data_IF_744199162920
#
_entry.id   IF_744199162920
#
_cell.length_a   1.000
_cell.length_b   1.000
_cell.length_c   1.000
_cell.angle_alpha   90.00
_cell.angle_beta   90.00
_cell.angle_gamma   90.00
#
_symmetry.space_group_name_H-M   'P 1'
#
loop_
_entity.id
_entity.type
_entity.pdbx_description
1 polymer ?
#
# COMPACT_ATOMS: atom_id res chain seq x y z
N UNK A 1 -8.38 -12.59 -72.55
CA UNK A 1 -9.22 -13.41 -71.52
C UNK A 1 -8.84 -13.56 -70.39
N UNK A 2 -8.56 -13.51 -69.63
CA UNK A 2 -8.30 -13.78 -68.35
C UNK A 2 -9.16 -14.21 -66.86
N UNK A 3 -9.73 -14.82 -66.40
CA UNK A 3 -10.64 -14.77 -65.80
C UNK A 3 -10.47 -14.77 -63.68
N UNK A 4 -11.70 -13.61 -63.89
CA UNK A 4 -11.79 -13.72 -62.32
C UNK A 4 -11.72 -15.09 -61.09
N UNK A 5 -11.78 -14.26 -60.34
CA UNK A 5 -11.68 -15.29 -58.45
C UNK A 5 -11.91 -14.38 -57.31
N UNK A 6 -12.62 -14.37 -57.00
CA UNK A 6 -13.10 -13.31 -55.54
C UNK A 6 -13.24 -14.91 -54.37
N UNK A 7 -12.69 -14.69 -53.54
CA UNK A 7 -12.88 -15.78 -52.45
C UNK A 7 -12.84 -15.02 -50.96
N UNK A 8 -14.18 -15.19 -50.73
CA UNK A 8 -14.80 -14.36 -49.19
C UNK A 8 -14.27 -15.45 -48.12
N UNK A 9 -13.84 -14.09 -47.03
CA UNK A 9 -14.63 -14.53 -45.69
C UNK A 9 -13.75 -15.11 -44.53
N UNK A 10 -13.72 -14.44 -43.62
CA UNK A 10 -13.25 -15.32 -42.51
C UNK A 10 -14.01 -14.18 -41.19
N UNK A 11 -15.54 -14.08 -40.77
CA UNK A 11 -16.17 -13.35 -39.66
C UNK A 11 -15.30 -14.09 -38.43
N UNK A 12 -15.13 -13.19 -37.80
CA UNK A 12 -14.75 -12.94 -36.46
C UNK A 12 -15.59 -13.79 -35.60
N UNK A 13 -14.96 -15.16 -34.83
CA UNK A 13 -15.73 -15.36 -33.94
C UNK A 13 -15.48 -14.50 -32.28
N UNK A 14 -16.55 -14.33 -31.95
CA UNK A 14 -16.57 -13.73 -30.79
C UNK A 14 -16.91 -15.04 -29.84
N UNK A 15 -16.05 -14.84 -28.75
CA UNK A 15 -16.27 -15.77 -27.73
C UNK A 15 -16.91 -14.63 -26.30
N UNK A 16 -18.31 -14.76 -26.16
CA UNK A 16 -18.48 -14.71 -24.76
C UNK A 16 -18.41 -15.82 -23.82
N UNK A 17 -17.25 -15.63 -23.12
CA UNK A 17 -17.41 -16.18 -21.76
C UNK A 17 -18.83 -15.28 -20.65
N UNK A 18 -19.26 -16.25 -20.99
CA UNK A 18 -20.41 -15.72 -19.97
C UNK A 18 -19.93 -17.08 -18.36
N UNK A 19 -18.80 -16.68 -17.69
CA UNK A 19 -18.86 -17.38 -16.80
C UNK A 19 -19.61 -17.24 -15.58
N UNK A 20 -20.67 -17.78 -15.61
CA UNK A 20 -21.66 -18.30 -14.37
C UNK A 20 -21.18 -18.99 -13.45
N UNK A 21 -20.92 -17.88 -12.59
CA UNK A 21 -20.29 -18.16 -11.10
C UNK A 21 -21.61 -19.05 -10.44
N UNK A 22 -21.39 -20.13 -10.10
CA UNK A 22 -22.00 -20.67 -9.09
C UNK A 22 -21.47 -20.29 -7.92
N UNK A 23 -21.97 -19.42 -7.20
CA UNK A 23 -22.39 -19.32 -5.74
C UNK A 23 -22.62 -20.71 -4.59
N UNK A 24 -21.62 -21.76 -4.80
CA UNK A 24 -21.28 -22.50 -3.66
C UNK A 24 -21.26 -21.61 -2.36
N UNK A 25 -21.82 -21.66 -1.82
CA UNK A 25 -22.25 -21.56 0.04
C UNK A 25 -21.06 -21.95 0.67
N UNK A 26 -19.89 -22.02 0.51
CA UNK A 26 -19.36 -22.58 1.47
C UNK A 26 -18.76 -22.82 2.85
N UNK A 27 -19.21 -23.66 3.23
CA UNK A 27 -19.62 -23.90 5.25
C UNK A 27 -18.31 -23.60 5.64
N UNK A 28 -17.43 -23.14 5.07
CA UNK A 28 -15.92 -22.80 5.78
C UNK A 28 -15.90 -21.85 6.62
N UNK A 29 -15.36 -22.09 7.57
CA UNK A 29 -15.29 -21.37 8.92
C UNK A 29 -15.06 -19.42 8.82
N UNK A 30 -15.97 -18.95 8.84
CA UNK A 30 -15.72 -17.55 9.04
C UNK A 30 -14.80 -16.95 9.58
N UNK A 31 -14.35 -16.22 9.26
CA UNK A 31 -13.02 -15.33 10.01
C UNK A 31 -13.21 -14.71 11.18
N UNK A 32 -12.52 -15.35 11.89
CA UNK A 32 -12.86 -14.67 13.35
C UNK A 32 -11.65 -13.57 13.63
N UNK A 33 -12.45 -12.65 14.50
CA UNK A 33 -11.11 -11.11 14.65
C UNK A 33 -9.81 -11.60 15.33
N UNK A 34 -8.67 -11.08 15.43
CA UNK A 34 -8.69 -10.27 14.24
C UNK A 34 -8.47 -10.48 12.90
N UNK A 35 -9.31 -10.06 12.13
CA UNK A 35 -9.35 -10.17 10.32
C UNK A 35 -8.57 -9.82 9.31
N UNK A 36 -7.42 -8.91 10.13
CA UNK A 36 -5.78 -8.61 9.72
C UNK A 36 -5.08 -8.35 10.67
N UNK A 37 -3.60 -8.50 10.76
CA UNK A 37 -2.97 -8.47 11.30
C UNK A 37 -1.91 -7.66 10.68
N UNK A 38 -1.33 -6.69 11.64
CA UNK A 38 0.08 -5.63 11.02
C UNK A 38 1.40 -6.71 10.85
N UNK A 39 1.99 -6.30 10.17
CA UNK A 39 3.36 -7.61 9.66
C UNK A 39 4.13 -7.39 11.37
N UNK A 40 4.60 -7.84 11.77
CA UNK A 40 5.37 -8.08 13.27
C UNK A 40 6.60 -7.13 13.30
N UNK A 41 7.55 -7.19 14.08
CA UNK A 41 8.31 -5.82 14.40
C UNK A 41 9.60 -6.23 13.88
N UNK A 42 10.12 -7.41 13.42
CA UNK A 42 11.05 -7.92 12.42
C UNK A 42 10.57 -8.60 10.82
N UNK A 43 10.16 -7.37 10.44
CA UNK A 43 9.87 -8.19 9.00
C UNK A 43 10.52 -7.16 7.72
N UNK A 44 9.98 -7.51 6.34
CA UNK A 44 9.95 -6.89 5.16
C UNK A 44 9.03 -7.17 4.45
N UNK A 45 8.66 -6.46 3.30
CA UNK A 45 7.41 -7.13 2.31
C UNK A 45 7.89 -5.59 1.00
N UNK A 46 7.65 -6.05 0.08
CA UNK A 46 7.35 -4.69 -1.26
C UNK A 46 5.60 -4.81 -1.41
N UNK A 47 5.61 -3.82 -1.90
CA UNK A 47 4.02 -3.37 -2.39
C UNK A 47 4.62 -2.59 -3.90
N UNK A 48 3.58 -3.65 -4.53
CA UNK A 48 3.63 -3.16 -5.94
C UNK A 48 2.20 -2.60 -6.75
N UNK A 49 2.62 -1.21 -7.31
CA UNK A 49 1.37 0.00 -6.85
C UNK A 49 0.90 0.11 -8.62
N UNK A 50 -0.16 -0.21 -9.24
CA UNK A 50 -1.22 0.04 -10.16
C UNK A 50 -2.04 0.88 -10.40
N UNK A 51 -2.13 2.06 -11.06
CA UNK A 51 -3.30 2.71 -11.19
C UNK A 51 -3.90 2.10 -12.46
N UNK A 52 -5.34 2.25 -11.93
CA UNK A 52 -6.57 1.11 -12.54
C UNK A 52 -7.18 2.84 -13.88
N UNK A 53 -6.84 3.92 -13.70
CA UNK A 53 -7.05 4.53 -14.83
C UNK A 53 -5.64 5.28 -15.04
N UNK A 54 -5.06 5.78 -16.58
CA UNK A 54 -3.94 6.59 -16.50
C UNK A 54 -3.95 7.69 -15.57
N UNK A 55 -2.47 8.05 -15.35
CA UNK A 55 -2.86 9.48 -14.82
C UNK A 55 -3.33 11.02 -15.94
N UNK A 56 -3.75 11.82 -14.96
CA UNK A 56 -4.02 12.89 -16.07
C UNK A 56 -2.69 13.51 -16.11
N UNK A 57 -2.71 14.31 -17.76
CA UNK A 57 -1.36 15.43 -17.55
C UNK A 57 -1.16 16.07 -16.97
N UNK A 58 0.14 16.15 -16.77
CA UNK A 58 0.75 17.21 -15.75
C UNK A 58 0.51 16.36 -13.98
N UNK A 59 -0.10 15.64 -14.20
CA UNK A 59 -0.29 15.15 -12.47
C UNK A 59 0.97 14.78 -11.82
N UNK A 60 1.27 15.01 -10.25
CA UNK A 60 2.28 14.83 -9.29
C UNK A 60 2.98 13.09 -9.87
N UNK A 61 3.82 12.79 -9.59
CA UNK A 61 4.49 11.61 -9.84
C UNK A 61 3.83 10.84 -8.47
N UNK A 62 3.30 9.54 -9.38
CA UNK A 62 2.34 8.16 -8.55
C UNK A 62 3.43 7.34 -7.93
N UNK A 63 3.10 6.46 -6.62
CA UNK A 63 3.84 5.67 -6.08
C UNK A 63 3.71 3.89 -7.14
N UNK A 64 4.88 3.86 -7.61
CA UNK A 64 4.62 2.38 -8.18
C UNK A 64 5.59 1.18 -7.72
N UNK A 65 6.27 1.34 -6.62
CA UNK A 65 7.04 0.45 -6.10
C UNK A 65 7.52 0.83 -4.45
N UNK A 66 7.11 0.00 -3.71
CA UNK A 66 7.51 0.34 -2.12
C UNK A 66 8.46 -0.98 -1.69
N UNK A 67 9.03 -0.68 -1.38
CA UNK A 67 10.12 -2.03 0.02
C UNK A 67 9.99 -1.43 1.71
N UNK A 68 9.79 -2.20 2.16
CA UNK A 68 9.79 -1.74 3.39
C UNK A 68 10.15 -2.84 3.88
N UNK A 69 11.27 -2.13 4.79
CA UNK A 69 11.97 -3.13 6.06
C UNK A 69 12.23 -2.27 7.24
N UNK A 70 11.51 -3.08 8.33
CA UNK A 70 11.26 -2.66 9.96
C UNK A 70 12.14 -3.99 10.63
N UNK A 71 12.72 -3.24 11.40
CA UNK A 71 13.13 -3.88 12.77
C UNK A 71 13.82 -2.66 14.10
N UNK A 72 13.86 -3.54 14.98
CA UNK A 72 14.01 -2.73 16.70
C UNK A 72 13.47 -1.44 16.46
N UNK A 73 12.20 -1.35 16.07
CA UNK A 73 11.59 0.02 16.09
C UNK A 73 11.48 0.58 15.35
N UNK A 74 12.69 0.52 13.95
CA UNK A 74 13.06 1.39 12.72
C UNK A 74 12.06 0.92 11.94
N UNK A 75 11.41 1.66 10.84
CA UNK A 75 11.14 1.55 9.56
C UNK A 75 11.88 1.93 8.66
N UNK A 76 12.12 1.39 7.55
CA UNK A 76 12.52 1.95 5.98
C UNK A 76 11.43 2.02 4.67
N UNK A 77 11.60 2.89 4.33
CA UNK A 77 10.71 2.70 3.38
C UNK A 77 11.04 2.79 2.18
N UNK A 78 11.37 2.56 1.04
CA UNK A 78 12.53 2.76 -0.54
C UNK A 78 10.98 2.92 -1.41
N UNK A 79 11.09 3.97 -2.22
CA UNK A 79 9.86 3.95 -2.80
C UNK A 79 10.70 4.51 -4.19
N UNK A 80 9.72 3.89 -4.83
CA UNK A 80 9.67 4.02 -6.86
C UNK A 80 8.35 4.94 -6.99
N UNK A 81 9.23 5.98 -8.11
CA UNK A 81 7.76 7.14 -8.63
C UNK A 81 7.34 6.77 -9.87
N UNK A 82 6.58 6.99 -10.51
CA UNK A 82 5.88 7.37 -11.69
C UNK A 82 6.92 7.85 -13.31
N UNK A 83 7.42 8.64 -12.46
CA UNK A 83 8.69 9.66 -13.49
C UNK A 83 10.30 8.71 -13.21
N UNK A 84 10.03 7.78 -12.56
CA UNK A 84 12.08 6.75 -12.27
C UNK A 84 12.44 7.39 -11.25
N UNK A 85 11.80 8.62 -10.43
CA UNK A 85 12.40 9.04 -9.20
C UNK A 85 12.25 7.94 -8.06
N UNK A 86 13.14 8.40 -7.17
CA UNK A 86 13.42 7.13 -5.69
C UNK A 86 13.10 8.52 -4.81
N UNK A 87 12.51 7.73 -3.33
CA UNK A 87 12.75 8.66 -2.07
C UNK A 87 12.99 7.77 -0.98
N UNK A 88 13.36 8.33 -0.02
CA UNK A 88 13.31 7.05 1.12
C UNK A 88 12.15 7.43 2.51
N UNK A 89 11.51 7.18 2.86
CA UNK A 89 10.49 7.29 4.18
C UNK A 89 11.63 6.61 5.58
N UNK A 90 11.41 7.21 6.67
CA UNK A 90 12.31 6.73 7.52
C UNK A 90 11.00 6.85 8.59
N UNK A 91 10.70 5.85 9.96
CA UNK A 91 10.29 5.79 11.13
C UNK A 91 10.99 5.75 12.17
N UNK A 92 11.25 6.42 12.92
CA UNK A 92 12.07 5.98 14.08
C UNK A 92 11.83 6.48 15.49
N UNK A 93 11.28 5.31 16.33
CA UNK A 93 10.73 5.58 17.40
C UNK A 93 9.02 6.29 17.50
N UNK A 94 8.77 5.95 16.79
CA UNK A 94 7.08 6.16 16.09
C UNK A 94 6.87 8.18 15.41
N UNK A 95 8.23 8.44 15.04
CA UNK A 95 8.82 9.78 14.43
C UNK A 95 8.51 9.43 12.86
N UNK A 96 7.71 10.11 11.79
CA UNK A 96 8.23 9.98 10.51
C UNK A 96 8.84 10.99 10.12
N UNK A 97 10.35 10.91 8.91
CA UNK A 97 10.75 11.40 8.37
C UNK A 97 10.25 11.28 6.97
N UNK A 98 9.58 12.07 5.92
CA UNK A 98 9.16 11.51 4.66
C UNK A 98 9.84 12.66 4.33
N UNK A 99 10.36 11.79 2.82
CA UNK A 99 11.10 13.28 1.84
C UNK A 99 10.32 13.09 1.01
N UNK A 100 10.13 14.31 0.34
CA UNK A 100 9.04 14.55 -1.20
C UNK A 100 9.45 14.45 -2.25
N UNK A 101 8.86 13.89 -2.99
CA UNK A 101 9.32 12.80 -4.41
C UNK A 101 9.73 13.91 -5.32
N UNK A 102 9.31 15.16 -5.33
CA UNK A 102 9.58 16.42 -6.46
C UNK A 102 10.86 17.71 -5.96
N UNK A 103 10.47 17.67 -5.04
CA UNK A 103 11.41 18.50 -3.66
C UNK A 103 12.33 17.95 -3.30
N UNK A 104 12.76 16.49 -3.01
CA UNK A 104 13.68 15.74 -2.39
C UNK A 104 13.58 16.63 -0.89
N UNK A 105 12.68 17.36 -0.53
CA UNK A 105 13.03 18.13 0.88
C UNK A 105 12.30 17.03 1.98
N UNK A 106 13.07 16.77 3.29
CA UNK A 106 12.86 16.12 4.30
C UNK A 106 11.58 16.81 5.44
N UNK A 107 10.50 15.89 5.50
CA UNK A 107 9.55 16.64 6.50
C UNK A 107 9.70 15.57 7.36
N UNK A 108 9.77 15.93 8.71
CA UNK A 108 9.15 15.30 10.07
C UNK A 108 7.73 15.36 10.77
N UNK A 109 7.46 14.05 11.06
CA UNK A 109 6.09 13.96 11.19
C UNK A 109 5.85 12.96 12.83
N UNK A 110 5.64 14.19 13.67
CA UNK A 110 5.35 13.93 14.84
C UNK A 110 4.19 12.97 15.26
N UNK A 111 3.23 12.22 15.52
CA UNK A 111 1.80 11.99 15.73
C UNK A 111 1.32 12.64 16.72
N UNK A 112 2.25 13.12 18.25
CA UNK A 112 1.99 13.18 19.28
C UNK A 112 1.61 15.17 18.95
N UNK A 113 1.78 15.23 18.21
CA UNK A 113 2.40 17.14 17.99
C UNK A 113 1.21 17.84 16.91
N UNK A 114 1.45 16.67 15.64
CA UNK A 114 0.85 17.21 14.72
C UNK A 114 -0.52 16.38 14.54
N UNK A 115 -1.60 17.40 14.56
CA UNK A 115 -2.95 17.15 14.47
C UNK A 115 -2.90 16.61 13.01
N UNK A 116 -2.56 16.61 12.19
CA UNK A 116 -3.04 16.17 10.75
C UNK A 116 -1.71 14.64 10.61
N UNK A 117 -0.85 14.12 11.63
CA UNK A 117 -0.38 13.06 11.52
C UNK A 117 -1.24 12.46 11.02
N UNK A 118 -2.72 12.18 12.19
CA UNK A 118 -3.21 10.57 11.27
C UNK A 118 -3.92 10.54 9.73
N UNK A 119 -3.69 11.74 9.23
CA UNK A 119 -4.22 12.46 7.90
C UNK A 119 -3.06 11.67 6.96
N UNK A 120 -1.36 12.10 6.98
CA UNK A 120 -0.02 12.04 6.49
C UNK A 120 -0.05 10.61 6.56
N UNK A 121 -0.51 9.86 8.14
CA UNK A 121 0.07 8.54 7.89
C UNK A 121 -0.92 7.43 7.75
N UNK A 122 -2.46 8.21 7.49
CA UNK A 122 -3.29 6.85 6.37
C UNK A 122 -2.71 7.10 5.07
N UNK A 123 -2.51 7.89 4.58
CA UNK A 123 -1.81 7.70 3.08
C UNK A 123 -0.18 6.27 3.44
N UNK A 124 -0.10 6.74 4.12
CA UNK A 124 1.11 5.31 4.48
C UNK A 124 0.78 3.95 4.69
N UNK A 125 -0.58 4.11 5.01
CA UNK A 125 -1.12 2.88 5.22
C UNK A 125 -2.95 2.82 4.61
N UNK A 126 -2.91 1.39 4.15
CA UNK A 126 -4.35 1.61 2.75
C UNK A 126 -5.19 1.24 4.30
N UNK A 127 -6.66 2.33 4.41
CA UNK A 127 -7.23 2.35 5.24
C UNK A 127 -8.19 0.76 4.97
N UNK A 128 -8.01 -0.08 6.23
CA UNK A 128 -8.23 -1.24 6.57
C UNK A 128 -9.25 -1.15 7.33
N UNK A 129 -9.88 0.03 7.78
CA UNK A 129 -10.84 -0.31 8.71
C UNK A 129 -12.72 -1.15 8.59
N UNK A 130 -12.63 -0.44 7.76
CA UNK A 130 -13.61 -1.15 6.70
C UNK A 130 -13.76 -2.73 7.04
N UNK A 131 -12.59 -3.54 6.99
CA UNK A 131 -12.12 -5.17 6.78
C UNK A 131 -12.84 -5.77 8.14
N UNK A 132 -13.98 -6.11 8.02
CA UNK A 132 -14.79 -6.88 9.17
C UNK A 132 -15.80 -7.89 8.76
N UNK A 133 -16.95 -8.52 9.61
CA UNK A 133 -17.66 -9.47 9.35
C UNK A 133 -18.39 -9.29 8.28
N UNK A 134 -19.17 -7.58 8.66
CA UNK A 134 -19.92 -7.51 7.69
C UNK A 134 -19.37 -6.73 5.94
N UNK A 135 -18.54 -7.08 5.74
CA UNK A 135 -17.65 -6.71 4.59
C UNK A 135 -17.12 -7.90 4.17
N UNK A 136 -17.01 -9.22 4.99
CA UNK A 136 -16.79 -10.25 4.46
C UNK A 136 -17.52 -11.11 2.72
N UNK A 137 -16.72 -11.26 1.90
CA UNK A 137 -17.91 -12.09 1.05
C UNK A 137 -17.52 -13.27 0.39
N UNK A 138 -15.95 -13.62 0.59
CA UNK A 138 -16.02 -15.36 0.71
C UNK A 138 -14.57 -15.39 0.72
N UNK A 139 -14.51 -16.75 0.82
CA UNK A 139 -12.83 -17.58 0.89
C UNK A 139 -12.82 -18.06 -0.49
N UNK A 140 -11.21 -17.45 -1.37
CA UNK A 140 -11.06 -17.27 -2.31
C UNK A 140 -9.55 -17.85 -2.56
N UNK A 141 -9.12 -18.21 -3.89
CA UNK A 141 -7.77 -18.27 -4.35
C UNK A 141 -6.79 -17.29 -4.60
N UNK A 142 -5.81 -16.50 -3.96
CA UNK A 142 -5.09 -15.69 -4.85
C UNK A 142 -3.64 -16.22 -5.17
N UNK A 143 -3.01 -16.48 -6.51
CA UNK A 143 -2.24 -17.29 -7.39
C UNK A 143 -2.08 -18.63 -6.62
N UNK A 144 -2.86 -19.60 -5.92
CA UNK A 144 -3.08 -20.73 -5.14
C UNK A 144 -3.00 -20.38 -4.05
N UNK A 145 -2.88 -19.34 -3.27
CA UNK A 145 -2.91 -19.34 -1.92
C UNK A 145 -4.40 -18.92 -1.43
N UNK A 146 -4.81 -19.57 -0.40
CA UNK A 146 -5.91 -19.47 0.13
C UNK A 146 -6.07 -17.74 0.64
N UNK A 147 -7.25 -17.02 0.42
CA UNK A 147 -7.85 -15.98 1.15
C UNK A 147 -8.76 -15.63 1.42
N UNK A 148 -9.20 -14.90 2.52
CA UNK A 148 -10.36 -14.18 2.93
C UNK A 148 -10.32 -13.21 2.19
N UNK A 149 -11.73 -13.11 1.28
CA UNK A 149 -11.73 -11.69 0.61
C UNK A 149 -12.97 -10.76 1.18
N UNK A 150 -12.86 -9.44 0.79
CA UNK A 150 -13.70 -8.66 1.74
C UNK A 150 -14.18 -7.64 0.80
N UNK A 151 -14.94 -6.91 0.66
CA UNK A 151 -15.16 -5.78 -0.36
C UNK A 151 -16.25 -4.96 -0.20
N UNK A 152 -16.78 -3.50 -0.35
CA UNK A 152 -17.69 -2.77 -0.24
C UNK A 152 -17.42 -1.81 -1.41
N UNK A 153 -19.06 -0.78 -1.30
CA UNK A 153 -19.02 0.16 -2.66
C UNK A 153 -18.13 1.17 -2.10
N UNK A 154 -17.28 1.68 -2.45
CA UNK A 154 -16.27 2.83 -2.20
C UNK A 154 -17.12 4.08 -2.23
N UNK A 155 -16.07 4.86 -0.56
CA UNK A 155 -17.02 5.67 -0.41
C UNK A 155 -17.02 7.01 -0.58
N UNK A 156 -16.69 7.41 -1.85
CA UNK A 156 -16.71 8.30 -2.85
C UNK A 156 -17.31 8.41 -3.84
N UNK A 157 -18.40 7.70 -4.11
CA UNK A 157 -19.43 7.91 -5.33
C UNK A 157 -18.72 8.23 -6.22
N UNK A 158 -17.57 7.13 -6.26
CA UNK A 158 -17.53 6.75 -7.94
C UNK A 158 -18.62 5.97 -8.28
N UNK A 159 -17.93 6.39 -10.10
CA UNK A 159 -18.57 5.74 -11.17
C UNK A 159 -19.44 4.19 -10.59
N UNK A 160 -20.79 3.97 -10.88
CA UNK A 160 -21.56 2.35 -10.55
C UNK A 160 -20.18 1.74 -10.87
N UNK A 161 -20.38 0.72 -9.97
CA UNK A 161 -19.06 0.05 -9.79
C UNK A 161 -17.43 -0.47 -9.06
N UNK A 162 -17.50 1.22 -8.80
CA UNK A 162 -15.91 1.53 -7.84
C UNK A 162 -16.25 0.87 -6.37
N UNK A 163 -15.68 -0.91 -6.34
CA UNK A 163 -15.64 -1.46 -5.12
C UNK A 163 -14.48 -1.37 -4.77
N UNK A 164 -14.17 -1.10 -3.16
CA UNK A 164 -12.62 -1.61 -2.59
C UNK A 164 -12.92 -2.99 -2.30
N UNK A 165 -11.93 -4.00 -2.25
CA UNK A 165 -11.43 -5.37 -1.87
C UNK A 165 -10.31 -5.37 -1.47
N UNK A 166 -10.29 -6.68 -0.39
CA UNK A 166 -8.72 -6.77 0.24
C UNK A 166 -9.15 -8.07 0.73
N UNK A 167 -7.78 -8.97 0.02
CA UNK A 167 -7.94 -10.20 0.38
C UNK A 167 -6.59 -10.66 1.50
N UNK A 168 -7.15 -11.38 1.97
CA UNK A 168 -6.02 -11.18 3.45
C UNK A 168 -5.79 -12.85 3.10
N UNK A 169 -4.76 -13.36 3.46
CA UNK A 169 -3.90 -14.96 3.18
C UNK A 169 -4.77 -15.28 4.96
N UNK A 170 -5.56 -16.45 4.54
CA UNK A 170 -5.86 -17.55 5.66
C UNK A 170 -4.92 -17.72 6.81
N UNK A 171 -3.59 -18.22 6.38
CA UNK A 171 -2.59 -18.57 7.44
C UNK A 171 -1.89 -17.25 8.03
N UNK A 172 -1.85 -16.17 7.83
CA UNK A 172 -0.99 -15.57 8.33
C UNK A 172 -1.28 -14.26 8.26
N UNK A 173 -2.81 -13.74 7.79
CA UNK A 173 -3.67 -12.76 8.41
C UNK A 173 -3.20 -11.43 7.57
N UNK A 174 -2.02 -11.65 6.78
CA UNK A 174 -1.26 -10.53 5.78
C UNK A 174 -2.43 -9.85 5.05
N UNK A 175 -2.25 -8.72 4.47
CA UNK A 175 -2.99 -8.76 3.17
C UNK A 175 -1.85 -9.30 1.75
N UNK A 176 -2.27 -9.97 1.02
CA UNK A 176 -1.51 -10.24 0.33
C UNK A 176 -2.25 -9.38 -1.21
N UNK A 177 -3.60 -8.58 -1.60
CA UNK A 177 -3.88 -7.73 -2.44
C UNK A 177 -5.13 -6.59 -1.74
N UNK A 178 -4.89 -5.53 -2.04
CA UNK A 178 -5.86 -4.54 -1.92
C UNK A 178 -6.07 -3.91 -3.05
N UNK A 179 -7.39 -3.06 -3.50
CA UNK A 179 -8.35 -2.52 -4.30
C UNK A 179 -8.59 -1.57 -3.60
N UNK A 180 -8.61 0.05 -3.51
CA UNK A 180 -8.91 0.96 -3.03
C UNK A 180 -9.68 2.10 -3.61
N UNK A 181 -10.08 1.38 -5.19
CA UNK A 181 -11.04 1.65 -6.31
C UNK A 181 -10.69 2.29 -7.00
N UNK A 182 -9.34 3.37 -6.86
CA UNK A 182 -8.71 3.72 -7.76
C UNK A 182 -6.88 3.04 -8.20
N UNK A 183 -6.76 2.35 -7.41
CA UNK A 183 -5.50 1.50 -7.45
C UNK A 183 -5.65 0.21 -6.93
N UNK A 184 -4.56 -0.35 -6.87
CA UNK A 184 -4.44 -1.91 -6.81
C UNK A 184 -2.82 -1.53 -6.07
N UNK A 185 -2.95 -2.81 -5.15
CA UNK A 185 -1.71 -3.05 -4.21
C UNK A 185 -1.26 -4.83 -4.41
N UNK A 186 -0.07 -5.02 -4.13
CA UNK A 186 -0.33 -6.49 -4.38
C UNK A 186 1.33 -6.20 -3.29
N UNK A 187 0.67 -7.16 -2.25
CA UNK A 187 2.15 -7.40 -0.71
C UNK A 187 2.98 -8.53 -1.42
N UNK A 188 4.19 -8.69 -1.25
CA UNK A 188 4.77 -9.64 -1.01
C UNK A 188 6.07 -9.64 0.09
N UNK A 189 5.60 -10.50 1.13
CA UNK A 189 6.48 -10.95 2.21
C UNK A 189 7.64 -11.39 1.77
N UNK A 190 8.71 -10.50 2.45
CA UNK A 190 9.86 -11.42 2.24
C UNK A 190 10.16 -12.04 3.72
N UNK A 191 12.07 -13.19 3.74
CA UNK A 191 12.51 -13.35 4.82
C UNK A 191 12.88 -11.55 5.76
N UNK A 192 12.75 -12.11 6.86
CA UNK A 192 12.75 -10.93 8.05
C UNK A 192 14.16 -10.39 8.22
N UNK A 193 14.93 -9.00 8.07
CA UNK A 193 15.91 -8.49 8.43
C UNK A 193 16.91 -9.23 9.13
N UNK A 194 17.54 -9.50 8.83
CA UNK A 194 18.76 -10.08 9.51
C UNK A 194 19.42 -8.52 10.68
N UNK A 195 19.38 -7.52 10.77
CA UNK A 195 19.39 -6.31 11.45
C UNK A 195 18.60 -4.96 11.14
N UNK A 196 18.82 -4.27 12.12
CA UNK A 196 18.11 -3.41 11.97
C UNK A 196 18.76 -2.25 10.54
N UNK A 197 17.48 -1.42 10.19
CA UNK A 197 18.42 -0.45 9.07
C UNK A 197 18.55 0.64 9.44
N UNK A 198 19.79 0.89 8.85
CA UNK A 198 21.00 2.55 9.41
C UNK A 198 20.14 3.06 8.75
N UNK A 199 20.58 4.21 9.60
CA UNK A 199 19.55 5.75 9.03
C UNK A 199 21.08 6.25 8.52
N UNK A 200 20.40 6.65 7.16
CA UNK A 200 21.52 7.96 6.42
C UNK A 200 21.65 9.40 6.70
N UNK A 201 22.84 9.98 6.83
CA UNK A 201 23.45 10.91 7.71
C UNK A 201 22.48 12.34 7.22
N UNK A 202 21.66 12.53 5.98
CA UNK A 202 20.71 13.04 5.75
C UNK A 202 19.70 13.19 6.50
N UNK A 203 19.21 12.09 7.26
CA UNK A 203 18.02 11.52 7.91
C UNK A 203 18.00 11.66 9.26
N UNK A 204 19.36 11.16 9.47
CA UNK A 204 20.07 11.35 10.97
C UNK A 204 20.41 12.94 11.34
N UNK A 205 20.81 13.77 10.91
CA UNK A 205 21.01 14.99 10.92
C UNK A 205 19.33 15.72 10.99
N UNK A 206 18.47 15.58 10.37
CA UNK A 206 17.19 16.00 10.40
C UNK A 206 16.45 16.03 11.74
N UNK A 207 16.78 14.26 12.26
CA UNK A 207 16.13 13.80 13.28
C UNK A 207 16.79 14.02 14.51
N UNK A 208 18.13 14.16 14.59
CA UNK A 208 18.90 15.06 15.28
C UNK A 208 18.43 16.08 15.90
N UNK A 209 18.34 17.13 15.00
CA UNK A 209 17.59 18.50 15.09
C UNK A 209 16.29 18.65 15.80
N UNK A 210 15.80 17.79 15.32
CA UNK A 210 14.55 17.60 15.66
C UNK A 210 14.60 16.77 17.91
N UNK A 211 15.38 16.50 18.15
CA UNK A 211 15.59 15.61 19.39
C UNK A 211 15.82 17.08 20.27
N UNK A 212 16.93 18.07 19.61
CA UNK A 212 17.97 18.95 20.30
C UNK A 212 16.46 19.68 20.27
N UNK A 213 15.84 20.04 19.56
CA UNK A 213 14.78 21.67 19.77
C UNK A 213 13.85 21.15 20.78
N UNK A 214 13.69 19.94 20.57
CA UNK A 214 12.67 19.12 22.16
C UNK A 214 13.45 18.76 23.21
N UNK A 215 14.31 18.97 23.62
CA UNK A 215 15.13 19.38 24.89
C UNK A 215 14.85 20.62 25.73
N UNK A 216 13.96 20.85 26.43
CA UNK A 216 13.61 21.81 27.55
C UNK A 216 14.63 22.49 27.68
N UNK A 217 15.87 22.39 27.82
CA UNK A 217 17.28 23.11 28.85
C UNK A 217 17.81 24.24 27.73
N UNK A 218 17.07 24.73 26.03
CA UNK A 218 17.85 25.90 26.00
C UNK A 218 17.85 27.27 26.93
N UNK A 219 17.84 27.23 28.10
CA UNK A 219 17.57 28.39 28.86
C UNK A 219 19.48 28.70 28.80
N UNK A 220 19.91 29.62 28.35
CA UNK A 220 21.27 29.85 28.33
C UNK A 220 21.37 29.97 29.84
N UNK A 221 22.22 29.77 30.46
CA UNK A 221 22.92 29.66 31.88
C UNK A 221 23.61 31.03 31.59
N UNK A 222 23.01 31.77 32.65
CA UNK A 222 23.53 33.19 32.59
C UNK A 222 25.35 33.20 33.29
N UNK A 223 26.09 34.52 32.49
CA UNK A 223 27.45 33.95 33.09
C UNK A 223 27.89 33.77 34.27
N UNK A 224 28.50 32.83 35.28
CA UNK A 224 28.77 32.48 36.83
C UNK A 224 30.21 34.18 36.31
#
# INVERSE_FOLDING_TARGET
MNRKRIVAGIAGAAWLWCGTSVLAADGGDRPMPPYIVSPGETAAWSITVQDKAPPSEGAPPSLRERQVVQSGGVRRESNKWSDGGQTENWQVNGIWMKEDPQTHTLSLIDPAHTAMAALILREAFLDQSWVGTGTYLRRDKLNGQPCFVYGRAAANGGAEGAAEEAWIAVDTRLIAFFDDGVRTYRFQYLPPPSSPPVLPPRFAGVYRKFQDDLNPLKIPQPPQ
#
